data_IF_922426292771
#
_entry.id   IF_922426292771
#
_cell.length_a   1.000
_cell.length_b   1.000
_cell.length_c   1.000
_cell.angle_alpha   90.00
_cell.angle_beta   90.00
_cell.angle_gamma   90.00
#
_symmetry.space_group_name_H-M   'P 1'
#
loop_
_entity.id
_entity.type
_entity.pdbx_description
1 polymer ?
#
# COMPACT_ATOMS: atom_id res chain seq x y z
N UNK A 1 15.99 -1.77 14.75
CA UNK A 1 15.51 -2.53 13.31
C UNK A 1 14.65 -1.39 12.50
N UNK A 2 15.41 -1.01 11.60
CA UNK A 2 14.73 0.40 10.66
C UNK A 2 14.35 -0.83 8.90
N UNK A 3 13.08 -1.21 8.82
CA UNK A 3 12.48 -1.68 7.39
C UNK A 3 11.87 -1.55 6.70
N UNK A 4 11.39 -1.76 5.25
CA UNK A 4 10.25 -1.11 4.49
C UNK A 4 10.26 -2.56 3.34
N UNK A 5 9.95 -2.01 2.44
CA UNK A 5 8.97 -3.09 1.64
C UNK A 5 10.11 -3.96 0.71
N UNK A 6 11.27 -3.81 1.07
CA UNK A 6 12.26 -4.66 0.54
C UNK A 6 12.41 -6.93 1.30
N UNK A 7 11.72 -6.09 2.04
CA UNK A 7 11.88 -7.72 2.73
C UNK A 7 10.36 -8.13 3.64
N UNK A 8 9.37 -7.20 2.94
CA UNK A 8 7.84 -7.29 3.01
C UNK A 8 7.31 -8.24 1.81
N UNK A 9 7.84 -7.25 0.30
CA UNK A 9 7.05 -8.05 -1.01
C UNK A 9 7.40 -9.36 -1.25
N UNK A 10 7.54 -10.11 -0.56
CA UNK A 10 7.92 -11.74 -0.58
C UNK A 10 6.99 -12.64 -0.47
N UNK A 11 7.25 -13.76 -0.62
CA UNK A 11 6.45 -14.65 -0.28
C UNK A 11 6.65 -15.13 1.00
N UNK A 12 7.87 -14.85 1.51
CA UNK A 12 7.99 -15.08 3.18
C UNK A 12 7.62 -13.73 3.58
N UNK A 13 7.41 -12.70 3.22
CA UNK A 13 7.47 -11.86 3.86
C UNK A 13 6.88 -11.46 5.22
N UNK A 14 5.95 -12.16 5.80
CA UNK A 14 5.42 -12.00 7.48
C UNK A 14 7.06 -13.31 7.91
N UNK A 15 7.16 -13.91 7.63
CA UNK A 15 8.20 -14.37 8.24
C UNK A 15 9.08 -13.75 8.72
N UNK A 16 9.87 -12.90 7.46
CA UNK A 16 11.09 -12.11 7.65
C UNK A 16 10.57 -10.85 8.70
N UNK A 17 8.91 -10.44 8.85
CA UNK A 17 8.80 -9.39 9.87
C UNK A 17 9.21 -10.07 11.16
N UNK A 18 8.37 -11.45 11.22
CA UNK A 18 8.18 -12.27 12.40
C UNK A 18 10.02 -12.33 12.94
N UNK A 19 10.90 -12.08 12.10
CA UNK A 19 12.31 -13.09 12.10
C UNK A 19 12.79 -11.48 13.01
N UNK A 20 12.54 -10.38 12.42
CA UNK A 20 13.16 -9.09 13.29
C UNK A 20 12.50 -8.88 14.52
N UNK A 21 10.88 -9.37 14.84
CA UNK A 21 10.72 -9.31 16.02
C UNK A 21 11.60 -10.26 17.18
N UNK A 22 11.82 -11.73 16.70
CA UNK A 22 12.50 -12.55 17.47
C UNK A 22 13.36 -11.63 17.73
N UNK A 23 14.32 -11.07 16.98
CA UNK A 23 15.97 -10.41 17.54
C UNK A 23 15.67 -9.39 17.82
N UNK A 24 14.47 -8.80 17.76
CA UNK A 24 14.75 -7.72 18.87
C UNK A 24 14.15 -7.98 20.58
N UNK A 25 13.44 -8.74 20.84
CA UNK A 25 12.83 -9.42 21.89
C UNK A 25 14.19 -10.57 22.51
N UNK A 26 14.90 -11.07 21.73
CA UNK A 26 16.13 -11.24 21.99
C UNK A 26 17.01 -11.14 22.26
N UNK A 27 17.09 -9.63 21.60
CA UNK A 27 18.66 -8.50 22.53
C UNK A 27 17.77 -8.04 23.58
N UNK A 28 16.93 -7.91 24.23
CA UNK A 28 16.01 -6.49 24.77
C UNK A 28 15.84 -5.50 23.96
N UNK A 29 16.01 -5.12 22.64
CA UNK A 29 15.92 -3.64 21.87
C UNK A 29 14.22 -3.66 22.02
N UNK A 30 13.08 -3.54 22.91
CA UNK A 30 12.10 -3.19 22.62
C UNK A 30 11.64 -2.22 23.94
N UNK A 31 10.34 -1.32 24.04
CA UNK A 31 9.78 -0.94 25.18
C UNK A 31 10.66 -0.19 25.72
N UNK A 32 11.69 0.69 24.97
CA UNK A 32 12.23 1.73 25.19
C UNK A 32 12.78 3.04 24.23
N UNK A 33 13.56 3.61 24.72
CA UNK A 33 14.03 4.74 23.82
C UNK A 33 15.06 4.71 22.76
N UNK A 34 14.86 4.41 21.79
CA UNK A 34 15.97 4.21 20.64
C UNK A 34 16.18 3.04 20.47
N UNK A 35 15.19 2.04 20.36
CA UNK A 35 15.12 0.68 19.89
C UNK A 35 13.82 0.34 19.53
N UNK A 36 13.58 -0.69 19.02
CA UNK A 36 12.38 -1.65 18.25
C UNK A 36 12.48 -1.86 16.61
N UNK A 37 11.72 -2.15 16.56
CA UNK A 37 11.24 -2.78 15.04
C UNK A 37 10.61 -1.91 14.26
N UNK A 38 10.99 -0.84 13.30
CA UNK A 38 10.30 0.55 12.77
C UNK A 38 10.36 -0.18 11.47
N UNK A 39 8.45 -0.46 11.24
CA UNK A 39 8.70 0.01 9.44
C UNK A 39 8.46 1.46 9.24
N UNK A 40 9.27 1.33 7.92
CA UNK A 40 8.93 2.82 7.09
C UNK A 40 7.93 2.90 6.08
N UNK A 41 6.94 3.45 6.97
CA UNK A 41 5.95 3.84 6.28
C UNK A 41 6.12 3.96 4.29
N UNK A 42 5.96 3.93 3.51
CA UNK A 42 6.65 3.97 2.26
C UNK A 42 5.68 5.49 1.57
N UNK A 43 4.15 5.82 1.61
CA UNK A 43 3.14 6.30 1.60
C UNK A 43 2.86 7.56 2.84
N UNK A 44 2.40 8.85 2.56
CA UNK A 44 2.29 9.45 3.39
C UNK A 44 0.76 9.55 4.44
N UNK A 45 0.18 9.14 5.23
CA UNK A 45 -1.02 8.70 5.61
C UNK A 45 -0.93 7.45 5.81
N UNK A 46 -0.32 5.88 5.66
CA UNK A 46 -0.77 5.28 4.97
C UNK A 46 -0.78 4.32 6.55
N UNK A 47 -0.03 4.66 7.73
CA UNK A 47 -0.14 4.12 9.15
C UNK A 47 -1.86 4.55 9.18
N UNK A 48 -2.13 6.10 9.04
CA UNK A 48 -3.49 6.37 9.54
C UNK A 48 -4.41 5.52 8.42
N UNK A 49 -4.94 5.48 7.01
CA UNK A 49 -5.19 4.32 6.69
C UNK A 49 -5.41 2.98 6.93
N UNK A 50 -4.56 2.71 7.82
CA UNK A 50 -4.24 1.09 8.37
C UNK A 50 -4.92 0.96 9.60
N UNK A 51 -4.65 2.65 10.53
CA UNK A 51 -5.85 2.87 11.89
C UNK A 51 -7.00 3.11 11.35
N UNK A 52 -7.30 3.59 10.51
CA UNK A 52 -9.01 3.74 10.47
C UNK A 52 -9.92 2.64 9.55
N UNK A 53 -8.66 0.90 9.09
CA UNK A 53 -9.61 -0.16 9.15
C UNK A 53 -9.12 -0.27 7.74
N UNK A 54 -8.31 0.77 6.51
CA UNK A 54 -8.32 0.21 5.33
C UNK A 54 -7.90 -1.10 5.13
N UNK A 55 -8.43 -2.64 5.86
CA UNK A 55 -7.94 -3.57 5.56
C UNK A 55 -9.00 -4.32 5.85
N UNK A 56 -9.14 -5.42 5.24
CA UNK A 56 -10.37 -5.97 4.39
C UNK A 56 -10.83 -6.77 5.68
N UNK A 57 -10.33 -7.04 7.20
CA UNK A 57 -10.70 -8.18 8.34
C UNK A 57 -10.90 -7.63 9.19
N UNK A 58 -10.83 -6.31 9.44
CA UNK A 58 -10.35 -5.11 10.31
C UNK A 58 -11.42 -4.26 10.37
N UNK A 59 -12.16 -3.50 11.64
CA UNK A 59 -12.59 -2.03 11.71
C UNK A 59 -11.59 -1.30 12.47
N UNK A 60 -11.57 -0.06 12.47
CA UNK A 60 -11.07 1.10 12.76
C UNK A 60 -10.33 0.55 14.46
N UNK A 61 -8.88 0.53 14.65
CA UNK A 61 -8.10 0.14 15.92
C UNK A 61 -7.81 -1.20 15.77
N UNK A 62 -7.45 -1.82 14.35
CA UNK A 62 -7.51 -3.27 14.34
C UNK A 62 -7.95 -4.05 15.00
N UNK A 63 -9.73 -3.31 15.13
CA UNK A 63 -10.45 -4.52 16.04
C UNK A 63 -11.34 -5.56 14.75
N UNK A 64 -11.00 -6.64 14.85
CA UNK A 64 -11.17 -7.90 14.10
C UNK A 64 -12.60 -8.09 13.98
N UNK A 65 -12.94 -8.10 12.41
CA UNK A 65 -14.11 -7.88 11.57
C UNK A 65 -14.85 -9.42 12.20
N UNK A 66 -14.24 -10.58 12.07
CA UNK A 66 -14.49 -11.77 12.62
C UNK A 66 -14.94 -12.47 14.10
N UNK A 67 -14.53 -11.58 14.67
CA UNK A 67 -14.99 -11.90 16.17
C UNK A 67 -16.48 -11.03 16.29
N UNK A 68 -17.18 -11.82 17.22
CA UNK A 68 -18.70 -11.81 16.87
C UNK A 68 -19.08 -10.71 18.14
N UNK A 69 -18.74 -10.27 18.82
CA UNK A 69 -18.65 -9.42 20.27
C UNK A 69 -18.08 -8.35 19.30
N UNK A 70 -17.30 -8.21 18.37
CA UNK A 70 -16.53 -6.67 17.87
C UNK A 70 -17.82 -6.32 17.24
N UNK A 71 -18.45 -7.06 16.15
CA UNK A 71 -19.79 -7.09 15.44
C UNK A 71 -20.72 -6.20 16.38
N UNK A 72 -20.99 -7.00 17.05
CA UNK A 72 -22.61 -6.88 18.33
C UNK A 72 -22.09 -5.38 18.48
N UNK A 73 -20.75 -5.45 19.16
CA UNK A 73 -20.26 -3.73 19.85
C UNK A 73 -20.43 -2.68 18.35
N UNK A 74 -19.75 -2.82 17.37
CA UNK A 74 -20.31 -1.75 15.86
C UNK A 74 -21.40 -1.37 15.73
N UNK A 75 -22.37 -2.82 15.66
CA UNK A 75 -23.77 -2.89 15.11
C UNK A 75 -24.14 -1.46 16.40
N UNK A 76 -24.18 -2.17 17.57
CA UNK A 76 -24.81 -1.70 18.76
C UNK A 76 -24.87 0.39 18.62
N UNK A 77 -23.28 0.41 18.29
CA UNK A 77 -22.49 1.89 18.54
C UNK A 77 -22.96 2.97 17.51
N UNK A 78 -23.20 1.65 16.24
CA UNK A 78 -23.94 2.52 15.07
C UNK A 78 -25.45 2.69 14.81
N UNK A 79 -25.72 1.77 16.07
CA UNK A 79 -27.32 1.99 16.13
C UNK A 79 -28.15 1.07 14.44
N UNK A 80 -27.23 -0.40 14.03
CA UNK A 80 -27.56 -0.91 13.18
C UNK A 80 -28.52 -2.11 13.96
N UNK A 81 -29.41 -2.46 12.92
CA UNK A 81 -29.73 -4.18 13.07
C UNK A 81 -29.02 -5.19 13.39
N UNK A 82 -29.26 -5.96 14.49
CA UNK A 82 -28.27 -6.81 15.17
C UNK A 82 -28.37 -8.38 14.12
N UNK A 83 -26.83 -8.29 13.79
CA UNK A 83 -26.23 -9.30 12.70
C UNK A 83 -26.06 -9.15 11.62
N UNK A 84 -26.67 -7.42 11.19
CA UNK A 84 -26.34 -6.71 9.60
C UNK A 84 -25.03 -6.88 8.90
N UNK A 85 -23.78 -6.87 10.13
CA UNK A 85 -22.75 -6.64 9.62
C UNK A 85 -22.18 -8.43 9.73
N UNK A 86 -21.15 -8.50 8.34
CA UNK A 86 -21.45 -9.95 7.77
C UNK A 86 -20.66 -10.20 8.40
N UNK A 87 -20.08 -11.80 8.87
CA UNK A 87 -19.56 -12.57 9.79
C UNK A 87 -17.99 -13.13 9.21
N UNK A 88 -17.37 -12.31 7.54
CA UNK A 88 -16.84 -12.84 6.91
C UNK A 88 -15.72 -11.27 6.82
N UNK A 89 -14.84 -11.00 6.02
CA UNK A 89 -14.00 -10.13 5.79
C UNK A 89 -13.58 -10.39 4.74
N UNK A 90 -13.91 -9.40 3.27
CA UNK A 90 -13.22 -9.38 1.82
C UNK A 90 -11.83 -9.70 2.07
N UNK A 91 -11.90 -10.08 0.77
CA UNK A 91 -10.24 -10.22 -0.26
C UNK A 91 -9.69 -9.36 0.13
N UNK A 92 -8.07 -9.74 -0.20
CA UNK A 92 -7.21 -8.26 -0.51
C UNK A 92 -7.25 -8.05 -1.72
N UNK A 93 -6.92 -6.71 -2.40
CA UNK A 93 -7.11 -6.25 -3.75
C UNK A 93 -6.65 -7.43 -4.70
N UNK A 94 -5.69 -7.79 -4.68
CA UNK A 94 -4.88 -9.16 -5.57
C UNK A 94 -5.48 -10.73 -5.67
N UNK A 95 -6.58 -10.71 -4.91
CA UNK A 95 -7.29 -12.21 -4.85
C UNK A 95 -8.65 -11.00 -5.66
N UNK A 96 -9.31 -10.06 -4.60
CA UNK A 96 -10.20 -9.52 -5.81
C UNK A 96 -10.29 -9.02 -7.22
N UNK A 97 -9.04 -8.82 -7.76
CA UNK A 97 -7.92 -9.02 -9.21
C UNK A 97 -8.61 -10.28 -9.84
N UNK A 98 -8.63 -11.22 -9.31
CA UNK A 98 -8.43 -12.62 -9.79
C UNK A 98 -10.26 -12.80 -9.86
N UNK A 99 -10.89 -12.34 -9.00
CA UNK A 99 -12.38 -12.21 -9.10
C UNK A 99 -13.38 -11.34 -9.52
N UNK A 100 -12.54 -10.43 -10.51
CA UNK A 100 -13.42 -9.72 -11.25
C UNK A 100 -14.14 -10.38 -12.31
N UNK A 101 -15.21 -10.17 -12.81
CA UNK A 101 -16.13 -11.10 -13.65
C UNK A 101 -16.99 -11.78 -12.92
N UNK A 102 -16.51 -12.50 -11.58
CA UNK A 102 -16.99 -13.88 -11.08
C UNK A 102 -16.58 -14.14 -9.51
N UNK A 103 -16.83 -13.96 -8.79
CA UNK A 103 -18.01 -13.65 -8.43
C UNK A 103 -18.19 -11.75 -8.38
N UNK A 104 -17.22 -11.07 -8.51
CA UNK A 104 -17.31 -9.60 -8.55
C UNK A 104 -17.81 -9.13 -9.92
N UNK A 105 -18.70 -8.43 -9.85
CA UNK A 105 -19.73 -7.56 -10.82
C UNK A 105 -19.19 -6.06 -11.02
N UNK A 106 -18.86 -5.43 -9.66
CA UNK A 106 -18.51 -3.85 -9.52
C UNK A 106 -17.48 -3.56 -8.50
N UNK A 107 -16.98 -3.15 -9.33
CA UNK A 107 -15.54 -2.38 -8.29
C UNK A 107 -15.66 -0.98 -8.19
N UNK A 108 -15.36 -0.37 -7.12
CA UNK A 108 -15.06 0.90 -6.64
C UNK A 108 -14.01 1.17 -6.49
N UNK A 109 -12.75 1.66 -7.11
CA UNK A 109 -11.42 1.76 -6.47
C UNK A 109 -10.71 3.33 -6.31
N UNK A 110 -10.22 2.99 -4.96
CA UNK A 110 -10.21 4.91 -4.53
C UNK A 110 -8.77 5.03 -4.37
N UNK A 111 -8.24 6.31 -4.81
CA UNK A 111 -6.64 6.71 -4.45
C UNK A 111 -5.88 5.42 -4.84
N UNK A 112 -5.99 4.84 -5.92
CA UNK A 112 -5.45 3.35 -6.62
C UNK A 112 -5.20 3.25 -7.67
N UNK A 113 -3.80 3.16 -7.91
CA UNK A 113 -3.34 2.92 -9.47
C UNK A 113 -3.32 0.98 -10.10
N UNK A 114 -3.95 0.40 -9.30
CA UNK A 114 -3.54 -0.92 -9.77
C UNK A 114 -3.10 -1.32 -10.77
N UNK A 115 -3.43 -0.72 -12.39
CA UNK A 115 -2.80 -1.38 -13.51
C UNK A 115 -1.03 -1.11 -13.68
N UNK A 116 -0.67 -0.28 -12.64
CA UNK A 116 0.99 -0.04 -12.42
C UNK A 116 1.53 -0.36 -11.13
N UNK A 117 1.01 -0.52 -10.28
CA UNK A 117 1.09 -0.94 -9.06
C UNK A 117 0.84 -2.07 -8.36
N UNK A 118 0.33 -3.15 -9.38
CA UNK A 118 0.41 -4.64 -9.04
C UNK A 118 0.71 -5.30 -10.10
N UNK A 119 1.26 -6.53 -9.25
CA UNK A 119 1.91 -7.43 -10.45
C UNK A 119 1.19 -7.85 -11.55
N UNK A 120 1.48 -8.43 -12.38
CA UNK A 120 0.75 -8.70 -13.85
C UNK A 120 0.06 -7.52 -14.74
N UNK A 121 0.36 -6.97 -14.99
CA UNK A 121 -0.36 -5.39 -15.10
C UNK A 121 -1.13 -5.65 -16.59
N UNK A 122 -0.81 -7.32 -17.26
CA UNK A 122 -1.82 -7.36 -18.11
C UNK A 122 -2.49 -8.46 -18.03
N UNK A 123 -2.67 -9.06 -16.49
CA UNK A 123 -3.64 -9.83 -15.71
C UNK A 123 -4.41 -8.73 -15.03
N UNK A 124 -3.95 -7.59 -14.64
CA UNK A 124 -4.70 -6.53 -13.94
C UNK A 124 -5.92 -6.02 -15.07
N UNK A 125 -5.38 -5.70 -16.29
CA UNK A 125 -6.19 -4.97 -17.40
C UNK A 125 -7.01 -5.73 -17.84
N UNK A 126 -7.01 -7.20 -17.91
CA UNK A 126 -8.07 -8.10 -18.69
C UNK A 126 -9.01 -8.51 -17.45
N UNK A 127 -8.55 -8.35 -16.74
CA UNK A 127 -9.43 -9.03 -14.98
C UNK A 127 -10.57 -7.60 -14.77
N UNK A 128 -10.36 -6.31 -14.67
CA UNK A 128 -10.98 -4.92 -14.83
C UNK A 128 -11.62 -4.92 -15.95
N UNK A 129 -11.65 -5.29 -17.23
CA UNK A 129 -12.39 -5.68 -17.98
C UNK A 129 -13.53 -6.43 -18.16
N UNK A 130 -13.51 -7.52 -17.49
CA UNK A 130 -14.54 -8.11 -16.94
C UNK A 130 -16.07 -7.74 -16.38
N UNK A 131 -15.39 -6.89 -15.23
CA UNK A 131 -16.48 -5.64 -14.31
C UNK A 131 -17.64 -5.51 -15.11
N UNK A 132 -18.71 -5.36 -15.06
CA UNK A 132 -19.65 -4.82 -15.20
C UNK A 132 -19.75 -3.30 -15.19
N UNK A 133 -19.21 -3.21 -13.80
CA UNK A 133 -19.16 -1.85 -13.76
C UNK A 133 -17.89 -0.95 -12.89
N UNK A 134 -16.90 -0.38 -12.77
CA UNK A 134 -15.99 0.14 -12.32
C UNK A 134 -16.10 1.72 -11.88
N UNK A 135 -15.99 1.84 -10.94
CA UNK A 135 -15.82 3.19 -10.14
C UNK A 135 -14.39 3.72 -10.16
N UNK A 136 -13.85 4.32 -10.47
CA UNK A 136 -12.60 5.27 -10.01
C UNK A 136 -12.38 7.01 -9.57
N UNK A 137 -12.30 6.75 -8.40
CA UNK A 137 -12.02 7.74 -7.53
C UNK A 137 -10.50 8.14 -7.43
N UNK A 138 -9.85 9.33 -8.48
CA UNK A 138 -8.64 9.77 -8.34
C UNK A 138 -8.32 11.53 -8.03
N UNK A 139 -7.60 11.70 -7.83
CA UNK A 139 -7.30 13.15 -7.90
C UNK A 139 -6.57 13.77 -9.11
N UNK A 140 -6.11 12.83 -10.23
CA UNK A 140 -5.82 12.90 -11.75
C UNK A 140 -6.57 11.31 -12.50
N UNK A 141 -6.40 11.68 -13.64
CA UNK A 141 -6.17 10.56 -14.71
C UNK A 141 -5.39 9.90 -14.35
N UNK A 142 -5.67 8.50 -14.43
CA UNK A 142 -4.82 7.54 -14.36
C UNK A 142 -4.61 6.30 -15.57
N UNK A 143 -3.73 5.19 -15.71
CA UNK A 143 -4.34 4.02 -16.06
C UNK A 143 -5.19 3.86 -15.81
N UNK A 144 -5.50 3.07 -14.76
CA UNK A 144 -6.55 2.25 -14.36
C UNK A 144 -8.20 3.03 -14.67
N UNK A 145 -8.39 4.46 -14.32
CA UNK A 145 -9.21 5.48 -15.07
C UNK A 145 -9.40 5.10 -16.55
N UNK A 146 -8.56 4.29 -18.04
CA UNK A 146 -8.97 3.99 -18.91
C UNK A 146 -9.76 2.63 -19.14
N UNK A 147 -9.94 1.75 -17.96
CA UNK A 147 -11.15 1.16 -17.67
C UNK A 147 -12.10 1.34 -17.02
N UNK A 148 -12.59 2.12 -16.40
CA UNK A 148 -13.40 2.75 -16.03
C UNK A 148 -14.58 3.59 -16.41
N UNK A 149 -16.20 2.72 -16.25
CA UNK A 149 -17.02 3.41 -16.54
C UNK A 149 -17.12 4.99 -16.03
N UNK A 150 -17.13 5.40 -14.56
CA UNK A 150 -17.56 6.67 -13.90
C UNK A 150 -15.89 6.97 -13.40
N UNK A 151 -15.44 7.93 -13.54
CA UNK A 151 -14.09 8.88 -12.61
C UNK A 151 -15.06 9.65 -11.89
N UNK A 152 -14.58 9.95 -10.79
CA UNK A 152 -14.74 10.64 -9.80
C UNK A 152 -13.79 11.80 -8.80
N UNK A 153 -13.46 13.16 -9.06
CA UNK A 153 -12.60 13.64 -8.81
C UNK A 153 -12.32 13.86 -7.14
N UNK A 154 -11.91 13.54 -6.60
CA UNK A 154 -10.95 13.59 -5.23
C UNK A 154 -9.87 15.00 -5.19
N UNK A 155 -9.73 15.42 -3.68
CA UNK A 155 -8.77 16.17 -3.21
C UNK A 155 -7.79 15.45 -3.15
N UNK A 156 -6.62 16.44 -3.31
CA UNK A 156 -5.43 16.49 -2.47
C UNK A 156 -5.01 16.85 -0.54
N UNK A 157 -4.26 16.35 -0.40
CA UNK A 157 -4.17 17.21 1.06
C UNK A 157 -4.15 17.80 1.06
N UNK A 158 -3.90 19.22 0.49
CA UNK A 158 -4.02 20.51 0.89
C UNK A 158 -5.38 21.21 0.40
N UNK A 159 -5.97 20.22 -0.33
CA UNK A 159 -7.45 20.99 -0.36
C UNK A 159 -8.59 20.31 0.49
N UNK A 160 -8.14 19.64 1.42
CA UNK A 160 -9.23 19.20 2.53
C UNK A 160 -8.29 19.27 4.38
N UNK A 161 -9.26 18.91 4.97
CA UNK A 161 -9.14 18.85 6.10
C UNK A 161 -9.14 17.43 6.64
N UNK A 162 -8.61 17.13 7.91
CA UNK A 162 -8.54 15.63 8.50
C UNK A 162 -7.47 15.57 9.38
N UNK A 163 -6.90 14.03 9.49
CA UNK A 163 -6.14 13.54 10.36
C UNK A 163 -4.87 12.60 9.34
N UNK A 164 -3.69 12.63 9.60
CA UNK A 164 -2.67 12.35 9.17
C UNK A 164 -2.02 11.58 10.61
N UNK A 165 -1.34 9.92 10.55
CA UNK A 165 -0.81 9.14 11.46
C UNK A 165 0.46 9.33 10.47
N UNK A 166 1.80 9.54 11.11
CA UNK A 166 2.92 8.90 11.10
C UNK A 166 3.62 7.68 11.17
N UNK A 167 4.11 7.15 10.98
CA UNK A 167 5.00 5.82 11.37
C UNK A 167 4.97 5.25 12.93
N UNK A 168 5.16 6.59 13.55
CA UNK A 168 5.62 6.42 15.12
C UNK A 168 4.23 6.68 15.83
N UNK A 169 2.97 6.38 14.82
CA UNK A 169 1.92 6.55 15.75
C UNK A 169 1.14 7.81 16.46
N UNK A 170 2.13 9.19 15.66
CA UNK A 170 1.82 10.42 16.36
C UNK A 170 0.75 10.55 15.09
N UNK A 171 -0.43 11.23 15.64
CA UNK A 171 -1.64 12.01 14.94
C UNK A 171 -1.79 13.02 14.88
N UNK A 172 -1.86 13.64 13.55
CA UNK A 172 -1.33 15.14 13.18
C UNK A 172 -2.64 15.74 12.54
N UNK A 173 -3.11 17.03 12.92
CA UNK A 173 -4.12 17.87 12.16
C UNK A 173 -3.34 18.59 10.85
N UNK A 174 -4.36 17.90 9.88
CA UNK A 174 -4.13 18.93 8.20
C UNK A 174 -5.18 19.81 8.22
N UNK A 175 -4.63 20.58 7.54
CA UNK A 175 -6.14 21.68 7.29
C UNK A 175 -5.42 21.96 5.99
N UNK A 176 -6.68 22.08 5.28
CA UNK A 176 -7.02 22.54 4.14
C UNK A 176 -6.44 23.81 4.06
N UNK A 177 -5.60 24.31 2.63
CA UNK A 177 -4.46 25.36 2.51
C UNK A 177 -5.42 26.13 1.30
N UNK A 178 -6.09 25.48 0.32
CA UNK A 178 -6.49 25.75 -1.14
C UNK A 178 -7.59 25.16 -0.95
N UNK A 179 -8.73 25.91 -2.00
CA UNK A 179 -9.27 25.13 -2.32
C UNK A 179 -9.37 23.73 -3.44
N UNK A 180 -10.58 22.72 -3.81
CA UNK A 180 -10.30 21.97 -4.14
C UNK A 180 -10.47 22.60 -6.33
N UNK A 181 -10.01 22.54 -7.02
CA UNK A 181 -10.23 22.54 -8.23
C UNK A 181 -11.28 22.43 -8.98
N UNK A 182 -11.65 22.83 -9.90
CA UNK A 182 -13.28 22.45 -10.64
C UNK A 182 -14.51 22.35 -9.81
N UNK A 183 -14.82 20.92 -9.67
CA UNK A 183 -15.78 20.32 -9.66
C UNK A 183 -15.48 18.74 -8.55
N UNK A 184 -13.87 18.81 -8.25
CA UNK A 184 -13.43 18.30 -6.88
C UNK A 184 -13.82 18.18 -5.76
N UNK A 185 -14.03 17.60 -4.92
CA UNK A 185 -14.65 17.49 -3.70
C UNK A 185 -13.53 16.27 -2.79
N UNK A 186 -13.94 16.86 -1.03
CA UNK A 186 -13.21 16.36 -0.67
C UNK A 186 -13.78 14.79 -0.33
N UNK A 187 -13.03 13.87 -0.07
CA UNK A 187 -13.28 12.37 -0.53
C UNK A 187 -14.63 11.72 0.62
N UNK A 188 -14.46 12.46 1.40
CA UNK A 188 -15.80 12.31 2.79
C UNK A 188 -16.93 12.74 2.04
N UNK A 189 -17.20 13.80 1.57
CA UNK A 189 -18.25 14.06 0.70
C UNK A 189 -18.66 13.73 -0.46
N UNK A 190 -17.93 12.88 -0.95
CA UNK A 190 -18.20 12.29 -2.20
C UNK A 190 -18.80 10.95 -1.95
N UNK A 191 -18.42 10.05 -0.34
CA UNK A 191 -18.88 9.22 0.17
C UNK A 191 -20.19 9.57 0.86
N UNK A 192 -19.99 10.43 1.18
CA UNK A 192 -21.86 11.44 2.06
C UNK A 192 -22.90 10.98 0.89
N UNK A 193 -22.51 11.87 -0.18
CA UNK A 193 -23.15 11.80 -1.46
C UNK A 193 -23.87 10.51 -2.21
N UNK A 194 -22.80 9.79 -1.73
CA UNK A 194 -23.08 8.25 -2.27
C UNK A 194 -24.02 7.54 -1.44
N UNK A 195 -23.96 7.60 -0.43
CA UNK A 195 -24.69 7.03 1.16
C UNK A 195 -26.12 7.57 0.81
N UNK A 196 -26.20 8.86 0.78
CA UNK A 196 -27.32 9.86 0.31
C UNK A 196 -28.18 8.93 -1.24
N UNK A 197 -27.60 9.10 -2.27
CA UNK A 197 -28.65 8.04 -3.22
C UNK A 197 -28.43 7.13 -3.26
N UNK A 198 -27.74 6.06 -2.38
CA UNK A 198 -28.20 4.39 -1.85
C UNK A 198 -29.03 4.47 -1.00
N UNK A 199 -29.56 5.83 0.03
CA UNK A 199 -30.86 5.98 0.91
C UNK A 199 -30.21 4.57 2.19
N UNK A 200 -28.31 5.42 1.92
CA UNK A 200 -28.37 4.67 3.39
C UNK A 200 -28.16 5.90 4.55
N UNK A 201 -28.72 5.31 5.91
CA UNK A 201 -28.65 6.39 6.37
C UNK A 201 -27.04 6.13 7.59
N UNK A 202 -27.00 7.44 8.47
CA UNK A 202 -26.01 7.63 9.26
C UNK A 202 -25.03 8.48 8.69
N UNK A 203 -25.23 8.83 7.62
CA UNK A 203 -23.62 9.22 6.86
C UNK A 203 -23.87 10.72 6.76
N UNK A 204 -24.75 11.41 7.49
CA UNK A 204 -25.29 12.91 7.79
C UNK A 204 -24.43 13.56 7.87
N UNK A 205 -22.83 13.63 8.15
CA UNK A 205 -21.93 14.12 8.99
C UNK A 205 -21.70 15.42 7.96
N UNK A 206 -20.90 16.93 8.55
CA UNK A 206 -20.97 18.10 8.03
C UNK A 206 -19.37 18.14 7.81
N UNK A 207 -18.71 17.71 8.88
CA UNK A 207 -17.23 17.82 8.69
C UNK A 207 -16.32 16.36 9.01
N UNK A 208 -15.36 16.65 9.20
CA UNK A 208 -14.02 16.01 8.93
C UNK A 208 -14.23 15.06 10.92
N UNK A 209 -14.36 16.59 11.52
CA UNK A 209 -14.01 16.48 12.64
C UNK A 209 -15.43 15.51 13.61
N UNK A 210 -16.46 15.94 12.76
CA UNK A 210 -18.17 14.33 13.00
C UNK A 210 -17.37 13.32 13.04
N UNK A 211 -16.87 13.16 11.84
CA UNK A 211 -16.40 11.64 11.00
C UNK A 211 -15.66 11.30 12.23
N UNK A 212 -14.33 12.07 12.88
CA UNK A 212 -13.55 11.82 13.65
C UNK A 212 -14.18 11.38 14.86
N UNK A 213 -14.78 12.73 15.02
CA UNK A 213 -15.83 11.58 16.50
C UNK A 213 -16.36 10.77 16.59
N UNK A 214 -17.06 10.59 15.90
CA UNK A 214 -17.82 9.27 15.33
C UNK A 214 -16.80 7.77 15.82
N UNK A 215 -15.71 8.00 14.49
CA UNK A 215 -14.59 7.39 14.81
C UNK A 215 -13.43 6.34 15.96
N UNK A 216 -13.73 7.64 16.99
CA UNK A 216 -12.66 7.39 18.07
C UNK A 216 -13.99 7.18 18.90
N UNK A 217 -15.27 6.72 18.71
CA UNK A 217 -16.25 6.52 19.84
C UNK A 217 -16.24 5.20 19.92
N UNK A 218 -15.89 4.52 18.63
CA UNK A 218 -15.73 3.07 18.05
C UNK A 218 -14.29 2.40 18.51
N UNK A 219 -13.64 3.64 18.41
CA UNK A 219 -11.88 3.14 18.21
C UNK A 219 -11.39 2.86 20.06
N UNK A 220 -11.12 2.69 20.86
CA UNK A 220 -11.25 2.65 22.07
C UNK A 220 -9.64 2.98 22.56
N UNK A 221 -8.13 2.55 20.82
CA UNK A 221 -6.91 3.33 21.33
C UNK A 221 -6.70 4.42 20.84
N UNK A 222 -7.55 5.16 20.24
CA UNK A 222 -8.07 6.64 20.16
C UNK A 222 -8.71 7.20 20.15
N UNK A 223 -9.87 6.92 21.79
CA UNK A 223 -10.88 7.58 22.12
C UNK A 223 -10.64 8.35 22.63
N UNK A 224 -9.49 8.89 23.50
CA UNK A 224 -9.22 10.71 23.85
C UNK A 224 -8.60 11.72 23.01
N UNK A 225 -8.05 11.09 21.57
CA UNK A 225 -7.92 11.86 20.40
C UNK A 225 -8.61 12.83 19.78
N UNK A 226 -9.52 13.64 20.48
CA UNK A 226 -10.18 14.85 19.94
C UNK A 226 -9.32 15.44 19.26
N UNK A 227 -10.00 16.28 18.66
CA UNK A 227 -9.48 17.51 17.83
C UNK A 227 -8.77 18.67 18.38
N UNK A 228 -9.83 18.72 19.65
CA UNK A 228 -9.09 20.12 20.49
C UNK A 228 -7.79 19.71 21.02
N UNK A 229 -7.39 18.53 21.40
CA UNK A 229 -6.58 17.79 21.66
C UNK A 229 -5.18 18.13 20.41
N UNK A 230 -5.49 17.49 19.75
CA UNK A 230 -4.76 17.66 18.73
C UNK A 230 -4.50 19.19 17.20
N UNK A 231 -4.94 20.07 18.06
CA UNK A 231 -4.73 21.38 17.90
C UNK A 231 -3.46 21.71 18.54
N UNK A 232 -3.14 20.97 19.82
CA UNK A 232 -2.36 21.29 20.96
C UNK A 232 -1.24 21.30 20.18
N UNK A 233 0.08 21.71 20.24
CA UNK A 233 1.76 21.59 19.89
C UNK A 233 2.19 20.28 20.94
N UNK A 234 1.84 19.27 21.95
CA UNK A 234 2.44 18.09 22.48
C UNK A 234 1.45 17.28 21.33
N UNK A 235 2.44 16.24 21.22
CA UNK A 235 1.95 15.20 19.95
C UNK A 235 1.44 13.96 20.86
N UNK A 236 0.50 13.87 20.13
CA UNK A 236 -0.72 12.63 20.78
C UNK A 236 -0.52 11.31 19.85
N UNK A 237 0.48 10.59 20.35
CA UNK A 237 0.55 8.79 19.61
C UNK A 237 -0.87 7.73 20.36
N UNK A 238 -1.29 6.86 19.38
CA UNK A 238 -1.78 6.02 19.91
C UNK A 238 -1.33 5.13 20.43
N UNK A 239 -1.95 4.11 21.41
CA UNK A 239 -2.77 3.88 22.30
C UNK A 239 -2.89 5.65 23.00
N UNK A 240 -4.00 6.03 23.23
CA UNK A 240 -4.69 7.28 23.89
C UNK A 240 -6.56 7.21 24.15
N UNK A 241 -6.57 6.29 25.05
CA UNK A 241 -7.96 5.52 25.18
C UNK A 241 -8.87 6.80 26.38
N UNK A 242 -8.41 7.75 26.83
CA UNK A 242 -9.22 9.02 27.55
C UNK A 242 -8.68 10.61 26.84
N UNK A 243 -9.36 11.08 27.70
CA UNK A 243 -8.93 12.75 27.05
C UNK A 243 -8.21 13.31 28.23
N UNK A 244 -7.58 12.54 29.44
CA UNK A 244 -6.73 12.87 30.36
C UNK A 244 -4.93 12.33 30.28
N UNK A 245 -5.22 11.31 28.94
CA UNK A 245 -3.89 9.97 28.98
C UNK A 245 -3.31 10.74 27.76
N UNK A 246 -1.88 10.44 28.61
CA UNK A 246 -0.97 11.51 27.95
C UNK A 246 -0.66 11.23 26.29
N UNK A 247 -0.71 9.56 25.78
CA UNK A 247 -0.37 9.28 24.74
C UNK A 247 0.44 7.98 25.36
N UNK A 248 0.47 7.08 23.90
CA UNK A 248 1.72 6.12 24.23
C UNK A 248 2.70 6.34 23.38
N UNK A 249 3.58 6.86 23.31
CA UNK A 249 4.83 7.07 22.37
C UNK A 249 5.47 5.81 22.26
N UNK A 250 5.48 4.99 23.51
CA UNK A 250 6.36 4.08 23.18
C UNK A 250 5.68 3.00 23.39
N UNK A 251 5.87 1.71 22.88
CA UNK A 251 4.83 0.53 23.13
C UNK A 251 5.68 -0.80 23.56
N UNK A 252 4.49 -1.11 24.27
CA UNK A 252 5.35 -2.31 25.17
C UNK A 252 6.42 -2.27 25.94
N UNK A 253 6.52 -0.94 26.62
CA UNK A 253 7.48 -0.36 28.17
C UNK A 253 7.49 -1.53 29.02
N UNK A 254 6.05 -1.84 29.67
CA UNK A 254 5.66 -2.66 31.04
C UNK A 254 5.61 -4.14 30.36
N UNK A 255 4.83 -4.32 29.02
CA UNK A 255 4.06 -6.02 29.08
C UNK A 255 3.45 -5.70 27.17
N UNK A 256 3.35 -7.06 26.76
CA UNK A 256 2.93 -6.95 25.87
C UNK A 256 1.66 -7.07 25.34
N UNK A 257 0.81 -6.77 24.22
CA UNK A 257 -0.41 -6.96 24.13
C UNK A 257 -1.42 -8.29 24.22
N UNK A 258 -0.50 -9.46 24.13
CA UNK A 258 -0.97 -10.77 24.54
C UNK A 258 -1.50 -10.85 26.21
N UNK A 259 -2.43 -11.75 26.49
CA UNK A 259 -3.26 -12.10 27.42
C UNK A 259 -2.15 -12.17 28.51
N UNK A 260 -1.18 -13.36 28.11
CA UNK A 260 -0.30 -13.33 29.60
C UNK A 260 1.00 -12.39 29.35
N UNK A 261 0.37 -10.96 28.39
CA UNK A 261 1.77 -9.68 28.78
C UNK A 261 2.87 -10.49 28.12
N UNK A 262 3.25 -11.66 27.44
CA UNK A 262 4.60 -11.78 27.01
C UNK A 262 4.59 -11.41 25.69
N UNK A 263 5.82 -11.74 25.30
CA UNK A 263 5.88 -11.81 23.53
C UNK A 263 6.23 -12.99 23.35
N UNK A 264 5.74 -13.33 21.79
CA UNK A 264 5.67 -14.92 21.13
C UNK A 264 6.81 -14.85 19.99
N UNK A 265 8.06 -15.81 20.28
CA UNK A 265 8.90 -16.34 19.61
C UNK A 265 8.45 -17.82 18.50
N UNK A 266 8.63 -16.94 17.42
CA UNK A 266 7.96 -17.80 15.72
C UNK A 266 9.47 -18.64 15.77
N UNK A 267 8.99 -20.05 15.58
CA UNK A 267 10.17 -20.69 14.45
C UNK A 267 10.06 -20.62 13.24
N UNK A 268 10.83 -20.11 12.65
CA UNK A 268 10.86 -19.96 11.11
C UNK A 268 12.01 -20.81 10.29
N UNK A 269 11.66 -21.33 9.25
CA UNK A 269 12.18 -21.87 8.22
C UNK A 269 12.59 -21.36 7.23
N UNK A 270 13.72 -21.13 6.19
CA UNK A 270 14.39 -20.52 5.14
C UNK A 270 12.93 -20.97 4.23
N UNK A 271 12.42 -20.39 3.01
CA UNK A 271 11.74 -21.08 2.03
C UNK A 271 12.62 -19.55 0.84
N UNK A 272 13.14 -20.19 -0.37
CA UNK A 272 12.99 -19.89 -1.72
C UNK A 272 12.27 -18.65 -2.06
N UNK A 273 12.32 -18.20 -2.97
CA UNK A 273 10.90 -16.86 -3.65
C UNK A 273 10.42 -18.16 -4.38
N UNK A 274 9.38 -17.96 -4.84
CA UNK A 274 8.58 -18.38 -5.68
C UNK A 274 8.95 -18.74 -6.90
N UNK A 275 9.77 -18.06 -7.35
CA UNK A 275 9.94 -18.05 -8.74
C UNK A 275 11.93 -17.63 -8.88
N UNK A 276 12.44 -18.43 -9.38
CA UNK A 276 13.79 -18.15 -9.48
C UNK A 276 14.14 -18.71 -10.92
N UNK A 277 15.43 -17.72 -11.11
CA UNK A 277 15.94 -18.23 -12.03
C UNK A 277 16.31 -19.62 -12.81
N UNK A 278 15.82 -19.74 -14.57
CA UNK A 278 16.17 -21.13 -14.70
C UNK A 278 17.08 -20.77 -16.34
N UNK A 279 16.85 -21.79 -16.97
CA UNK A 279 17.67 -22.07 -18.16
C UNK A 279 16.81 -20.77 -19.38
N UNK A 280 15.76 -21.04 -18.84
CA UNK A 280 14.52 -19.95 -20.27
C UNK A 280 15.05 -18.35 -19.66
N UNK A 281 14.63 -18.42 -18.25
CA UNK A 281 14.83 -17.17 -17.82
C UNK A 281 15.90 -16.59 -16.78
N UNK A 282 16.89 -16.41 -17.32
CA UNK A 282 18.36 -16.37 -16.67
C UNK A 282 19.03 -15.40 -15.50
N UNK A 283 18.14 -14.33 -15.85
CA UNK A 283 18.26 -13.25 -14.63
C UNK A 283 17.09 -13.22 -13.92
N UNK A 284 17.60 -12.56 -12.27
CA UNK A 284 16.56 -12.24 -11.12
C UNK A 284 16.38 -10.79 -11.64
N UNK A 285 14.89 -10.72 -11.59
CA UNK A 285 14.46 -9.36 -11.47
C UNK A 285 14.33 -8.45 -10.20
N UNK A 286 14.92 -7.68 -9.43
CA UNK A 286 14.57 -7.31 -8.46
C UNK A 286 13.99 -5.49 -9.02
N UNK A 287 12.79 -5.14 -8.18
CA UNK A 287 11.64 -4.29 -8.46
C UNK A 287 12.15 -2.99 -7.57
N UNK A 288 11.97 -1.74 -7.47
CA UNK A 288 12.88 -0.66 -6.25
C UNK A 288 11.95 0.71 -7.01
N UNK A 289 12.56 1.48 -6.31
CA UNK A 289 12.03 3.02 -6.45
C UNK A 289 13.51 3.63 -7.04
N UNK A 290 12.79 4.72 -7.61
CA UNK A 290 13.58 5.99 -7.85
C UNK A 290 13.37 6.88 -6.93
N UNK A 291 14.20 7.89 -6.84
CA UNK A 291 14.41 8.82 -5.35
C UNK A 291 13.39 10.38 -6.50
N UNK A 292 12.99 10.50 -7.44
CA UNK A 292 12.76 11.33 -8.22
C UNK A 292 11.30 11.46 -8.97
N UNK A 293 10.69 9.98 -8.57
CA UNK A 293 9.50 9.35 -8.64
C UNK A 293 8.91 9.32 -7.14
N UNK A 294 7.65 9.58 -7.34
CA UNK A 294 6.55 8.93 -6.02
C UNK A 294 5.56 7.75 -6.51
N UNK A 295 5.70 6.98 -6.07
CA UNK A 295 5.03 5.67 -6.51
C UNK A 295 4.95 5.70 -8.02
N UNK A 296 3.19 5.12 -8.63
CA UNK A 296 2.81 5.48 -9.41
C UNK A 296 3.26 6.28 -10.76
N UNK A 297 4.38 7.46 -10.25
CA UNK A 297 4.91 8.67 -10.71
C UNK A 297 3.55 9.82 -11.74
N UNK A 298 2.29 9.18 -10.66
CA UNK A 298 1.24 9.95 -11.58
C UNK A 298 1.14 11.25 -11.34
N UNK A 299 1.73 11.82 -10.00
CA UNK A 299 2.08 13.26 -9.35
C UNK A 299 2.95 13.74 -10.16
N UNK A 300 4.08 13.12 -9.44
CA UNK A 300 5.60 13.52 -10.01
C UNK A 300 6.00 13.68 -11.04
N UNK A 301 5.14 13.38 -12.22
CA UNK A 301 5.70 13.16 -13.94
C UNK A 301 4.65 14.28 -14.13
N UNK A 302 3.94 14.93 -13.77
CA UNK A 302 3.17 16.41 -13.87
C UNK A 302 4.51 17.46 -13.39
N UNK A 303 5.60 17.32 -12.48
CA UNK A 303 6.58 18.18 -12.13
C UNK A 303 7.55 17.75 -13.39
N UNK A 304 7.62 19.25 -14.00
CA UNK A 304 8.49 19.49 -15.06
C UNK A 304 10.37 18.85 -14.48
N UNK A 305 10.71 19.32 -13.21
CA UNK A 305 11.98 19.01 -13.03
C UNK A 305 12.44 17.87 -12.88
N UNK A 306 11.36 16.94 -12.50
CA UNK A 306 11.44 15.52 -11.52
C UNK A 306 10.59 14.71 -13.00
N UNK A 307 10.25 14.97 -13.85
CA UNK A 307 9.90 14.40 -15.09
C UNK A 307 11.23 14.63 -15.65
N UNK A 308 11.84 15.49 -15.98
CA UNK A 308 13.11 15.71 -16.87
C UNK A 308 14.34 14.84 -16.15
N UNK A 309 14.68 14.92 -14.65
CA UNK A 309 15.65 13.85 -14.73
C UNK A 309 15.21 12.39 -14.76
N UNK A 310 14.54 11.99 -14.90
CA UNK A 310 13.82 10.30 -15.38
C UNK A 310 12.73 10.27 -16.02
N UNK A 311 13.04 10.94 -17.16
CA UNK A 311 11.44 10.88 -17.86
C UNK A 311 10.68 9.52 -18.56
N UNK A 312 11.76 8.39 -18.58
CA UNK A 312 11.41 6.68 -19.34
C UNK A 312 12.21 6.19 -17.86
N UNK A 313 11.39 4.69 -17.59
CA UNK A 313 12.34 3.74 -16.99
C UNK A 313 13.49 2.88 -17.78
N UNK A 314 14.31 2.58 -17.03
CA UNK A 314 15.07 2.16 -17.13
C UNK A 314 15.67 0.52 -16.25
N UNK A 315 16.27 -0.05 -17.09
CA UNK A 315 17.11 -1.89 -15.90
C UNK A 315 18.23 -1.12 -16.05
N UNK A 316 18.73 -1.32 -14.40
CA UNK A 316 20.21 -1.42 -14.80
C UNK A 316 20.40 -2.84 -14.66
N UNK A 317 21.78 -3.38 -15.59
CA UNK A 317 22.50 -4.56 -16.07
C UNK A 317 24.18 -4.32 -15.83
N UNK A 318 24.60 -5.69 -14.82
CA UNK A 318 25.58 -5.99 -14.98
C UNK A 318 26.62 -5.08 -16.12
N UNK A 319 27.79 -4.50 -15.94
CA UNK A 319 28.94 -4.50 -16.93
C UNK A 319 29.31 -6.13 -17.63
N UNK A 320 29.54 -7.20 -16.86
CA UNK A 320 29.87 -7.88 -17.21
C UNK A 320 28.75 -8.91 -17.82
N UNK A 321 27.32 -8.82 -17.60
CA UNK A 321 26.47 -9.69 -19.20
C UNK A 321 25.93 -8.24 -19.55
N UNK A 322 26.04 -7.06 -19.65
CA UNK A 322 26.06 -6.06 -20.83
C UNK A 322 26.88 -6.43 -21.88
N UNK A 323 28.35 -6.82 -21.03
CA UNK A 323 29.31 -7.41 -22.81
C UNK A 323 28.98 -8.46 -22.74
N UNK A 324 28.43 -9.30 -22.36
CA UNK A 324 28.03 -10.55 -22.95
C UNK A 324 27.03 -10.72 -23.46
N UNK A 325 26.38 -10.01 -23.71
CA UNK A 325 24.90 -10.51 -24.33
C UNK A 325 24.92 -8.76 -25.67
N UNK A 326 25.99 -8.11 -25.49
CA UNK A 326 26.66 -6.61 -26.53
C UNK A 326 25.21 -5.87 -26.28
N UNK A 327 25.17 -5.65 -25.32
CA UNK A 327 24.11 -4.34 -24.83
C UNK A 327 24.82 -3.29 -24.48
N UNK A 328 24.70 -1.61 -25.18
CA UNK A 328 25.44 -0.20 -24.94
C UNK A 328 24.71 0.23 -23.43
N UNK A 329 25.00 1.13 -22.89
CA UNK A 329 24.52 2.06 -22.16
C UNK A 329 23.66 3.00 -23.37
N UNK A 330 22.39 3.26 -22.35
CA UNK A 330 21.15 3.91 -23.33
C UNK A 330 20.97 3.38 -24.36
N UNK A 331 21.03 1.65 -24.63
CA UNK A 331 19.96 1.24 -25.51
C UNK A 331 18.64 0.57 -25.04
N UNK A 332 18.15 0.54 -25.92
CA UNK A 332 16.53 -0.24 -25.82
C UNK A 332 16.74 -1.62 -26.02
N UNK A 333 16.15 -2.29 -24.66
CA UNK A 333 16.43 -4.21 -24.71
C UNK A 333 14.91 -4.50 -24.21
N UNK A 334 14.57 -5.78 -24.47
CA UNK A 334 13.40 -6.33 -24.63
C UNK A 334 13.65 -7.38 -23.26
N UNK A 335 12.87 -6.76 -21.91
CA UNK A 335 12.43 -8.06 -20.81
C UNK A 335 11.73 -8.81 -21.32
N UNK A 336 11.65 -10.08 -20.45
CA UNK A 336 10.55 -11.27 -21.24
C UNK A 336 10.92 -11.87 -19.67
N UNK A 337 9.40 -11.77 -19.34
CA UNK A 337 9.21 -12.97 -17.78
C UNK A 337 7.98 -14.03 -18.72
N UNK A 338 7.66 -14.69 -17.77
CA UNK A 338 6.16 -16.06 -18.00
C UNK A 338 5.04 -15.20 -18.34
N UNK A 339 4.65 -13.46 -17.76
CA UNK A 339 4.02 -12.65 -17.96
C UNK A 339 3.60 -11.58 -18.95
N UNK A 340 4.18 -11.64 -18.80
CA UNK A 340 4.90 -10.44 -19.96
C UNK A 340 6.45 -9.98 -20.70
N UNK A 341 6.29 -8.57 -21.53
CA UNK A 341 7.53 -8.40 -22.23
C UNK A 341 7.33 -7.08 -21.47
N UNK A 342 8.40 -5.98 -21.57
CA UNK A 342 8.96 -4.56 -21.68
C UNK A 342 10.00 -4.05 -21.82
N UNK A 343 10.07 -3.16 -22.19
CA UNK A 343 11.47 -2.02 -23.38
C UNK A 343 11.90 -1.06 -22.87
N UNK A 344 12.42 -1.38 -21.92
CA UNK A 344 13.53 -0.15 -21.02
C UNK A 344 14.49 -0.17 -21.77
N UNK A 345 15.00 1.73 -21.09
CA UNK A 345 16.52 1.69 -21.61
C UNK A 345 17.34 0.79 -20.68
N UNK A 346 18.19 0.41 -20.96
CA UNK A 346 19.65 -0.58 -20.64
C UNK A 346 20.41 0.37 -19.88
N UNK A 347 20.61 0.48 -18.79
CA UNK A 347 21.72 1.38 -17.90
C UNK A 347 22.88 0.50 -17.17
N UNK A 348 23.76 0.36 -18.15
CA UNK A 348 25.15 -0.12 -17.71
C UNK A 348 25.59 0.07 -16.38
N UNK A 349 25.62 -0.41 -15.57
CA UNK A 349 26.21 -0.21 -14.35
C UNK A 349 27.10 -1.51 -13.34
N UNK A 350 28.18 -1.39 -12.53
CA UNK A 350 28.66 -2.12 -11.06
C UNK A 350 27.51 -2.24 -10.09
N UNK A 351 26.74 -1.64 -9.86
CA UNK A 351 25.64 -1.39 -8.97
C UNK A 351 24.64 -2.61 -8.68
N UNK A 352 24.53 -3.64 -9.77
CA UNK A 352 24.00 -4.70 -9.47
C UNK A 352 24.54 -5.61 -9.70
N UNK A 353 24.56 -7.16 -8.92
CA UNK A 353 25.79 -8.35 -9.20
C UNK A 353 25.46 -8.79 -10.66
N UNK A 354 26.33 -9.57 -11.08
CA UNK A 354 26.04 -10.18 -12.38
C UNK A 354 24.71 -11.30 -12.81
N UNK A 355 23.90 -11.53 -13.39
CA UNK A 355 22.86 -12.60 -13.34
C UNK A 355 21.61 -11.57 -12.74
N UNK A 356 22.02 -10.68 -12.09
CA UNK A 356 20.84 -9.27 -11.30
C UNK A 356 20.32 -8.18 -12.29
N UNK A 357 19.05 -7.97 -12.12
CA UNK A 357 18.80 -6.88 -12.84
C UNK A 357 18.06 -5.70 -11.82
N UNK A 358 18.25 -4.76 -12.03
CA UNK A 358 17.17 -3.74 -11.40
C UNK A 358 16.23 -2.73 -12.02
N UNK A 359 14.65 -2.89 -11.99
CA UNK A 359 13.82 -1.60 -12.57
C UNK A 359 13.13 -1.21 -11.24
N UNK A 360 12.86 0.14 -11.76
CA UNK A 360 11.87 0.92 -11.10
C UNK A 360 10.15 0.39 -11.34
N UNK A 361 9.51 0.46 -10.28
CA UNK A 361 8.24 0.09 -10.29
C UNK A 361 7.34 1.44 -10.78
N UNK A 362 7.44 2.39 -11.00
CA UNK A 362 6.69 3.55 -11.15
C UNK A 362 6.21 3.90 -12.41
N UNK A 363 6.46 3.13 -13.72
CA UNK A 363 6.52 3.50 -15.49
C UNK A 363 5.37 2.24 -15.40
N UNK A 364 4.38 2.88 -16.68
CA UNK A 364 3.32 1.84 -16.92
C UNK A 364 4.25 1.07 -18.00
N UNK A 365 4.09 0.04 -18.24
CA UNK A 365 4.87 -0.86 -19.62
C UNK A 365 6.03 -1.03 -18.95
N UNK A 366 6.32 -1.22 -17.48
CA UNK A 366 7.83 -1.28 -16.80
C UNK A 366 7.94 -2.59 -16.35
N UNK A 367 8.05 -2.65 -14.74
CA UNK A 367 8.78 -3.63 -14.09
C UNK A 367 7.58 -4.67 -13.82
N UNK A 368 6.19 -3.98 -13.63
CA UNK A 368 4.99 -5.00 -13.12
C UNK A 368 4.48 -5.35 -14.57
N UNK A 369 4.73 -5.64 -15.76
CA UNK A 369 4.21 -5.95 -16.54
C UNK A 369 5.06 -7.32 -16.34
N UNK A 370 6.35 -7.75 -15.68
CA UNK A 370 6.80 -8.74 -15.65
C UNK A 370 6.64 -10.01 -13.97
N UNK A 371 6.64 -8.62 -13.45
CA UNK A 371 6.43 -9.32 -11.77
C UNK A 371 5.21 -10.09 -11.81
N UNK A 372 5.63 -11.42 -10.50
CA UNK A 372 4.91 -12.44 -10.23
C UNK A 372 3.79 -12.45 -9.54
N UNK A 373 3.26 -13.13 -9.27
CA UNK A 373 1.53 -13.24 -8.57
C UNK A 373 1.80 -13.74 -7.35
N UNK A 374 2.69 -14.24 -7.14
CA UNK A 374 2.58 -15.01 -5.60
C UNK A 374 2.25 -14.52 -4.54
N UNK A 375 2.11 -15.01 -3.43
CA UNK A 375 1.28 -14.11 -1.81
C UNK A 375 2.28 -14.97 -1.22
N UNK A 376 2.21 -14.17 -0.08
CA UNK A 376 2.81 -13.92 1.32
C UNK A 376 1.36 -14.77 1.55
N UNK A 377 1.56 -16.21 2.30
CA UNK A 377 0.18 -16.91 2.84
C UNK A 377 -0.67 -16.18 3.80
N UNK A 378 -0.02 -15.15 4.81
CA UNK A 378 -0.65 -14.85 5.91
C UNK A 378 -1.41 -13.10 5.37
N UNK A 379 -0.07 -12.68 5.03
CA UNK A 379 -0.27 -11.06 4.63
C UNK A 379 -0.86 -10.82 2.95
N UNK A 380 -0.77 -11.99 2.42
CA UNK A 380 -1.23 -11.65 1.10
C UNK A 380 -0.52 -10.94 -0.02
N UNK A 381 0.89 -10.14 0.35
CA UNK A 381 1.51 -9.26 0.19
C UNK A 381 2.22 -10.11 -1.41
N UNK A 382 1.97 -9.65 -2.51
CA UNK A 382 2.46 -10.16 -3.74
C UNK A 382 4.56 -10.37 -3.55
N UNK A 383 4.89 -11.10 -4.45
CA UNK A 383 6.14 -11.17 -4.65
C UNK A 383 7.04 -10.56 -5.27
N UNK A 384 7.05 -8.67 -5.47
CA UNK A 384 7.48 -7.92 -6.17
C UNK A 384 8.62 -7.89 -6.72
N UNK A 385 9.49 -8.35 -5.27
CA UNK A 385 10.92 -8.24 -5.28
C UNK A 385 11.46 -9.12 -5.82
N UNK A 386 10.66 -9.68 -6.55
CA UNK A 386 11.87 -11.36 -7.28
C UNK A 386 11.12 -11.79 -8.12
N UNK A 387 11.39 -11.88 -9.36
CA UNK A 387 10.92 -12.36 -10.70
C UNK A 387 12.20 -12.89 -12.01
N UNK A 388 11.84 -14.35 -12.14
CA UNK A 388 12.67 -14.42 -13.43
C UNK A 388 12.68 -13.92 -14.68
N UNK A 389 13.49 -13.53 -15.55
CA UNK A 389 13.44 -13.02 -16.99
C UNK A 389 14.53 -13.14 -18.00
N UNK A 390 14.18 -13.37 -19.24
CA UNK A 390 15.19 -13.63 -20.00
C UNK A 390 15.27 -11.50 -20.40
N UNK A 391 16.10 -11.50 -21.46
CA UNK A 391 17.10 -10.16 -21.92
C UNK A 391 17.24 -10.53 -23.30
N UNK A 392 16.78 -9.69 -24.35
CA UNK A 392 16.96 -9.68 -25.69
C UNK A 392 17.49 -8.60 -25.56
N UNK A 393 18.62 -7.88 -26.89
CA UNK A 393 18.89 -7.05 -27.49
C UNK A 393 17.86 -7.25 -29.19
N UNK A 394 17.53 -5.77 -29.04
CA UNK A 394 16.27 -5.17 -30.31
C UNK A 394 17.12 -5.33 -31.38
N UNK A 395 16.87 -5.95 -32.15
CA UNK A 395 18.08 -6.03 -33.29
C UNK A 395 17.11 -5.28 -34.15
N UNK A 396 17.67 -4.09 -34.97
CA UNK A 396 17.39 -2.86 -35.77
C UNK A 396 16.98 -1.53 -35.41
N UNK A 397 17.20 -1.25 -33.87
CA UNK A 397 16.68 -0.21 -33.19
C UNK A 397 17.58 1.02 -32.74
N UNK A 398 18.22 1.78 -34.04
CA UNK A 398 18.82 3.11 -34.07
C UNK A 398 18.20 3.89 -33.55
#
# INVERSE_FOLDING_TARGET
IIYCLGITELTTGTDNVRSMGNLSMLTGNIGREGVGVNPLRGQNNVQGACDMGAYPNVYSGYQKCEVPEIRKKMEELWGMEAGSLPDWYGSTLTEQINECGDPIKAMYIFALNPVVSYPDSNHVMRQLDKLDFLVVQDIFWTETCEHADVVLPGCSFAEKDGTFTSGERRINRVRKAVDPPGDAKEDWEIFVLLAEKLGLKGFDFKSPEEIWDDLRRVTPSMAGCSYARLEKPESLHWPCPTEDHPGTPILHREKFAAADGLGTFFGLEYRPPAEVADAEYPFTLMTGRLIFHYHTRTQTDRSKILHYEVPEGYVQINTEDAKRLKIADGERIKLRSRRGESLPLARVTDDVAPGVLYMAMHFPNGANMLTNTALDPLSKMPELKHCAVSVEKIEGGN
#
